data_IF_670544219954
#
_entry.id   IF_670544219954
#
_cell.length_a   1.000
_cell.length_b   1.000
_cell.length_c   1.000
_cell.angle_alpha   90.00
_cell.angle_beta   90.00
_cell.angle_gamma   90.00
#
_symmetry.space_group_name_H-M   'P 1'
#
loop_
_entity.id
_entity.type
_entity.pdbx_description
1 polymer ?
#
# COMPACT_ATOMS: atom_id res chain seq x y z
N UNK A 1 12.80 -23.97 -3.83
CA UNK A 1 12.61 -22.76 -3.87
C UNK A 1 12.59 -22.78 -5.50
N UNK A 2 11.27 -22.54 -6.06
CA UNK A 2 10.67 -22.54 -7.38
C UNK A 2 11.49 -21.38 -8.05
N UNK A 3 12.23 -21.27 -9.20
CA UNK A 3 12.96 -20.11 -9.65
C UNK A 3 12.63 -20.25 -11.01
N UNK A 4 11.66 -19.19 -11.31
CA UNK A 4 11.43 -18.42 -12.80
C UNK A 4 12.34 -17.48 -13.48
N UNK A 5 12.63 -17.91 -14.23
CA UNK A 5 13.93 -16.77 -15.30
C UNK A 5 13.08 -15.83 -16.18
N UNK A 6 12.88 -14.91 -15.93
CA UNK A 6 12.29 -13.65 -16.65
C UNK A 6 13.52 -12.88 -17.49
N UNK A 7 13.05 -12.72 -18.71
CA UNK A 7 14.07 -11.77 -19.61
C UNK A 7 13.48 -10.70 -19.70
N UNK A 8 14.21 -9.13 -18.57
CA UNK A 8 13.65 -7.75 -19.05
C UNK A 8 14.16 -6.69 -19.49
N UNK A 9 13.69 -5.97 -20.52
CA UNK A 9 14.57 -4.99 -21.22
C UNK A 9 14.20 -3.95 -20.89
N UNK A 10 15.21 -3.27 -20.23
CA UNK A 10 14.69 -1.74 -19.74
C UNK A 10 15.09 -0.72 -21.13
N UNK A 11 14.01 0.10 -20.54
CA UNK A 11 14.65 1.41 -21.80
C UNK A 11 15.50 2.43 -20.81
N UNK A 12 15.65 3.48 -21.35
CA UNK A 12 16.84 4.48 -20.73
C UNK A 12 16.01 5.28 -19.35
N UNK A 13 15.06 5.27 -19.39
CA UNK A 13 14.02 6.17 -18.31
C UNK A 13 14.31 5.10 -16.81
N UNK A 14 13.76 3.77 -17.40
CA UNK A 14 14.36 2.49 -16.32
C UNK A 14 15.65 2.29 -15.70
N UNK A 15 16.68 2.50 -16.74
CA UNK A 15 17.65 2.33 -16.20
C UNK A 15 18.36 3.46 -15.66
N UNK A 16 17.78 4.63 -15.76
CA UNK A 16 17.98 5.87 -15.13
C UNK A 16 17.94 5.96 -13.59
N UNK A 17 16.43 5.57 -13.82
CA UNK A 17 15.83 5.23 -12.46
C UNK A 17 16.38 4.25 -11.28
N UNK A 18 17.13 2.59 -12.04
CA UNK A 18 17.76 2.05 -10.90
C UNK A 18 18.94 2.23 -10.88
N UNK A 19 19.77 3.10 -11.58
CA UNK A 19 20.84 3.76 -11.79
C UNK A 19 21.28 4.47 -10.30
N UNK A 20 19.91 5.36 -9.67
CA UNK A 20 19.85 5.88 -8.16
C UNK A 20 20.72 5.14 -6.83
N UNK A 21 19.69 3.93 -7.72
CA UNK A 21 19.97 2.84 -6.11
C UNK A 21 21.30 2.07 -6.72
N UNK A 22 21.99 2.01 -7.35
CA UNK A 22 23.50 1.96 -7.93
C UNK A 22 24.63 2.52 -6.80
N UNK A 23 24.53 3.71 -6.66
CA UNK A 23 25.63 4.41 -6.51
C UNK A 23 25.25 4.75 -4.70
N UNK A 24 26.28 3.90 -4.22
CA UNK A 24 26.15 3.78 -2.58
C UNK A 24 26.28 4.74 -1.86
N UNK A 25 27.29 5.89 -2.35
CA UNK A 25 27.29 7.32 -1.87
C UNK A 25 25.82 8.22 -1.89
N UNK A 26 24.99 7.38 -2.15
CA UNK A 26 23.57 7.74 -1.99
C UNK A 26 22.37 7.70 -1.27
N UNK A 27 21.75 8.14 -0.65
CA UNK A 27 20.72 7.93 0.65
C UNK A 27 19.82 6.84 0.14
N UNK A 28 19.19 6.92 -1.56
CA UNK A 28 19.08 5.90 -1.99
C UNK A 28 18.62 4.21 -1.87
N UNK A 29 20.01 4.04 -2.29
CA UNK A 29 20.91 3.33 -2.24
C UNK A 29 20.89 2.81 -0.58
N UNK A 30 21.17 3.51 0.35
CA UNK A 30 21.45 3.08 1.67
C UNK A 30 20.20 2.48 1.89
N UNK A 31 18.96 3.46 1.85
CA UNK A 31 17.42 3.26 2.44
C UNK A 31 17.17 1.79 1.88
N UNK A 32 17.19 1.18 0.44
CA UNK A 32 16.69 0.16 -0.23
C UNK A 32 17.85 -0.90 0.63
N UNK A 33 18.69 -0.31 0.98
CA UNK A 33 19.71 -1.76 1.69
C UNK A 33 19.49 -1.99 2.91
N UNK A 34 19.30 -1.26 3.51
CA UNK A 34 18.91 -1.55 5.14
C UNK A 34 16.93 -1.50 5.27
N UNK A 35 16.44 -1.72 4.26
CA UNK A 35 15.14 -2.14 3.71
C UNK A 35 15.32 -3.96 3.31
N UNK A 36 16.36 -4.13 2.22
CA UNK A 36 16.54 -5.59 2.07
C UNK A 36 17.11 -6.61 3.04
N UNK A 37 17.82 -5.79 3.89
CA UNK A 37 18.56 -6.01 4.82
C UNK A 37 16.96 -6.53 5.88
N UNK A 38 16.18 -5.74 6.21
CA UNK A 38 15.13 -5.98 7.22
C UNK A 38 14.29 -7.23 6.84
N UNK A 39 14.13 -7.52 5.27
CA UNK A 39 13.60 -8.04 4.52
C UNK A 39 14.06 -9.20 4.23
N UNK A 40 15.23 -9.88 5.25
CA UNK A 40 16.30 -11.05 4.73
C UNK A 40 16.56 -11.21 3.29
N UNK A 41 16.52 -10.23 2.59
CA UNK A 41 17.08 -10.24 0.87
C UNK A 41 18.50 -9.59 0.98
N UNK A 42 19.11 -11.10 -0.21
CA UNK A 42 20.94 -10.56 0.14
C UNK A 42 20.58 -9.82 -1.64
N UNK A 43 21.05 -8.50 -1.65
CA UNK A 43 21.51 -7.34 -2.79
C UNK A 43 22.97 -7.71 -2.79
N UNK A 44 23.15 -8.63 -4.17
CA UNK A 44 24.55 -9.21 -4.35
C UNK A 44 25.35 -7.19 -4.25
N UNK A 45 26.18 -6.57 -4.30
CA UNK A 45 27.14 -5.55 -4.42
C UNK A 45 26.91 -5.20 -5.98
N UNK A 46 26.59 -4.13 -6.33
CA UNK A 46 26.35 -3.66 -7.88
C UNK A 46 25.84 -4.45 -9.15
N UNK A 47 24.94 -5.39 -8.73
CA UNK A 47 24.02 -5.93 -9.39
C UNK A 47 22.94 -5.24 -9.45
N UNK A 48 22.76 -4.75 -10.73
CA UNK A 48 21.52 -4.35 -11.18
C UNK A 48 20.56 -4.73 -11.26
N UNK A 49 20.44 -6.29 -11.65
CA UNK A 49 19.42 -7.33 -11.16
C UNK A 49 18.93 -7.62 -9.91
N UNK A 50 20.00 -7.32 -9.00
CA UNK A 50 19.61 -7.66 -7.59
C UNK A 50 18.60 -6.63 -6.88
N UNK A 51 18.83 -5.15 -7.30
CA UNK A 51 18.91 -3.98 -7.53
C UNK A 51 17.12 -3.93 -7.72
N UNK A 52 16.97 -4.62 -8.95
CA UNK A 52 15.75 -4.35 -10.32
C UNK A 52 14.77 -5.41 -9.06
N UNK A 53 15.24 -6.20 -8.35
CA UNK A 53 14.82 -7.39 -7.76
C UNK A 53 14.14 -6.96 -6.08
N UNK A 54 14.83 -5.83 -5.66
CA UNK A 54 14.87 -5.59 -4.44
C UNK A 54 13.85 -4.46 -4.63
N UNK A 55 13.49 -3.58 -5.70
CA UNK A 55 12.70 -2.42 -5.95
C UNK A 55 11.09 -3.30 -6.20
N UNK A 56 11.29 -4.50 -7.31
CA UNK A 56 10.24 -5.07 -7.54
C UNK A 56 9.39 -5.86 -5.86
N UNK A 57 10.19 -6.06 -5.20
CA UNK A 57 9.20 -6.33 -4.35
C UNK A 57 8.96 -5.42 -2.68
N UNK A 58 9.77 -3.87 -2.99
CA UNK A 58 9.44 -2.58 -2.38
C UNK A 58 8.51 -2.42 -3.34
N UNK A 59 8.62 -2.20 -4.66
CA UNK A 59 6.90 -1.53 -5.20
C UNK A 59 5.64 -2.63 -5.00
N UNK A 60 5.99 -3.71 -4.95
CA UNK A 60 4.80 -4.89 -4.46
C UNK A 60 4.03 -4.70 -3.28
N UNK A 61 4.91 -4.57 -1.97
CA UNK A 61 4.57 -4.20 -0.53
C UNK A 61 3.78 -3.22 -0.65
N UNK A 62 4.07 -1.46 -1.22
CA UNK A 62 4.21 -0.77 -1.45
C UNK A 62 2.36 -0.47 -1.78
N UNK A 63 2.57 -0.91 -3.14
CA UNK A 63 1.29 -1.74 -3.88
C UNK A 63 -0.56 -2.19 -2.72
N UNK A 64 0.47 -3.30 -1.90
CA UNK A 64 -0.26 -3.99 -1.16
C UNK A 64 -0.80 -3.24 0.04
N UNK A 65 0.08 -2.23 0.63
CA UNK A 65 -0.54 -1.29 1.83
C UNK A 65 -1.39 -0.32 1.33
N UNK A 66 -1.02 0.21 0.13
CA UNK A 66 -2.38 1.21 -0.57
C UNK A 66 -3.90 0.16 -0.71
N UNK A 67 -3.28 -0.91 -1.19
CA UNK A 67 -4.56 -1.65 -1.15
C UNK A 67 -5.48 -1.61 0.16
N UNK A 68 -4.64 -1.62 1.27
CA UNK A 68 -5.19 -1.90 2.51
C UNK A 68 -5.64 -0.64 3.14
N UNK A 69 -5.19 0.39 2.69
CA UNK A 69 -6.02 1.46 3.03
C UNK A 69 -7.00 2.00 2.39
N UNK A 70 -7.00 1.26 0.87
CA UNK A 70 -8.10 1.62 0.59
C UNK A 70 -9.55 1.18 1.04
N UNK A 71 -8.93 -0.50 1.43
CA UNK A 71 -10.09 -1.36 1.92
C UNK A 71 -10.59 -0.63 3.41
N UNK A 72 -9.46 -0.38 4.22
CA UNK A 72 -10.03 0.66 5.57
C UNK A 72 -10.85 1.46 5.28
N UNK A 73 -10.64 2.79 4.15
CA UNK A 73 -11.15 3.55 3.57
C UNK A 73 -13.17 3.41 3.37
N UNK A 74 -12.98 2.52 2.77
CA UNK A 74 -13.95 1.84 2.35
C UNK A 74 -15.28 1.32 3.61
N UNK A 75 -14.78 0.63 3.85
CA UNK A 75 -15.07 -0.08 5.43
C UNK A 75 -15.41 0.84 6.16
N UNK A 76 -14.63 2.13 6.58
CA UNK A 76 -15.42 3.59 7.22
C UNK A 76 -16.29 4.13 6.76
N UNK A 77 -17.06 3.89 5.73
CA UNK A 77 -17.71 4.62 4.82
C UNK A 77 -18.94 3.58 5.40
N UNK A 78 -18.83 3.04 4.99
CA UNK A 78 -20.27 2.18 5.40
C UNK A 78 -20.06 1.67 7.00
N UNK A 79 -19.54 2.28 7.87
CA UNK A 79 -19.68 2.58 9.23
C UNK A 79 -20.64 3.50 9.39
N UNK A 80 -20.40 4.92 8.64
CA UNK A 80 -20.60 5.87 8.82
C UNK A 80 -22.04 5.90 8.54
N UNK A 81 -22.59 5.16 7.11
CA UNK A 81 -23.94 4.87 6.02
C UNK A 81 -24.56 4.11 7.68
N UNK A 82 -24.26 3.45 8.07
CA UNK A 82 -24.80 2.78 9.30
C UNK A 82 -25.37 3.51 10.10
N UNK A 83 -24.62 3.96 10.55
CA UNK A 83 -24.60 5.35 11.87
C UNK A 83 -25.72 6.33 11.61
N UNK A 84 -25.64 6.56 10.24
CA UNK A 84 -26.63 7.77 10.06
C UNK A 84 -28.01 6.80 9.91
N UNK A 85 -27.97 6.19 8.88
CA UNK A 85 -29.35 5.42 9.01
C UNK A 85 -29.77 4.95 10.55
N UNK A 86 -29.48 4.46 11.64
CA UNK A 86 -29.74 3.83 12.88
C UNK A 86 -29.70 5.62 13.46
N UNK A 87 -29.18 6.80 13.21
CA UNK A 87 -29.90 8.06 14.09
C UNK A 87 -30.80 8.34 13.03
N UNK A 88 -31.44 8.59 11.90
CA UNK A 88 -32.38 8.42 10.91
C UNK A 88 -33.83 7.84 11.83
N UNK A 89 -33.50 6.23 11.72
CA UNK A 89 -34.47 5.49 12.56
C UNK A 89 -35.00 5.88 13.64
N UNK A 90 -33.79 6.20 14.61
CA UNK A 90 -34.33 6.69 15.77
C UNK A 90 -35.02 8.12 16.14
N UNK A 91 -34.54 9.39 15.37
CA UNK A 91 -34.95 10.36 14.75
C UNK A 91 -36.50 10.16 14.39
N UNK A 92 -37.45 9.37 13.43
CA UNK A 92 -38.68 9.09 13.04
C UNK A 92 -39.20 7.97 14.17
N UNK A 93 -38.44 7.38 14.93
CA UNK A 93 -39.05 6.49 16.04
C UNK A 93 -39.58 7.78 16.89
N UNK A 94 -38.56 8.88 17.89
CA UNK A 94 -38.71 9.64 18.28
C UNK A 94 -40.45 10.39 18.13
N UNK A 95 -40.08 10.96 16.43
CA UNK A 95 -40.89 11.95 16.25
C UNK A 95 -42.74 11.07 16.30
N UNK A 96 -42.94 9.59 16.03
CA UNK A 96 -43.82 9.28 16.10
C UNK A 96 -44.44 8.43 17.33
N UNK A 97 -43.32 8.98 18.77
CA UNK A 97 -43.91 8.18 19.96
C UNK A 97 -44.20 9.56 20.50
N UNK A 98 -43.83 10.67 20.25
CA UNK A 98 -44.52 12.17 20.15
C UNK A 98 -45.95 12.49 19.95
N UNK A 99 -46.22 12.53 18.27
CA UNK A 99 -46.95 11.89 18.51
C UNK A 99 -48.29 11.14 18.76
N UNK A 100 -47.93 9.89 19.03
CA UNK A 100 -49.17 9.27 20.06
C UNK A 100 -49.22 9.70 21.13
N UNK A 101 -48.46 10.48 21.81
CA UNK A 101 -48.49 10.61 23.29
C UNK A 101 -48.94 12.57 23.80
N UNK A 102 -49.06 12.86 22.45
CA UNK A 102 -49.07 14.62 22.57
C UNK A 102 -50.95 14.66 22.27
N UNK A 103 -51.59 13.27 21.69
CA UNK A 103 -52.88 13.96 22.11
C UNK A 103 -53.49 13.62 23.22
#
# INVERSE_FOLDING_TARGET
MDVKRLPVTLDSDDQAEIAVFADPDRLEAGILREWAQQQHITIRDNSESGIARALLRVGAEALREKALEAGYAELAKDQEEGLTEQRARRRSYAERVDRAYGE
#
